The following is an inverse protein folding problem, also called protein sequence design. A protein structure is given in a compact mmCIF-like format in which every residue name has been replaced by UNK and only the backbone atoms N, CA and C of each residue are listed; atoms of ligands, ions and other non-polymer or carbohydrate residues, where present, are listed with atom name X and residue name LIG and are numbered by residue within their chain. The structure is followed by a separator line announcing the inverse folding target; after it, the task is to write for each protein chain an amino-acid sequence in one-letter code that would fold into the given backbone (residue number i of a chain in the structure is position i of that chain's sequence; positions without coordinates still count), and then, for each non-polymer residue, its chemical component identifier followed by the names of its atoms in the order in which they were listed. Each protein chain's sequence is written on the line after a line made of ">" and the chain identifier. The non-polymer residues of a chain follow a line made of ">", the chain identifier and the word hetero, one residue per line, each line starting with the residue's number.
data_IF_868326725806
#
_entry.id   IF_868326725806
#
_cell.length_a   1.000
_cell.length_b   1.000
_cell.length_c   1.000
_cell.angle_alpha   90.00
_cell.angle_beta   90.00
_cell.angle_gamma   90.00
#
_symmetry.space_group_name_H-M   'P 1'
#
loop_
_entity.id
_entity.type
_entity.pdbx_description
1 polymer ?
#
# COMPACT_ATOMS: atom_id res chain seq x y z
N UNK A 1 -27.21 -2.57 -7.11
CA UNK A 1 -26.95 -1.04 -7.09
C UNK A 1 -27.03 -0.33 -5.82
N UNK A 2 -26.17 -0.21 -4.69
CA UNK A 2 -26.81 1.07 -3.88
C UNK A 2 -25.92 2.19 -3.73
N UNK A 3 -27.09 3.49 -3.79
CA UNK A 3 -26.78 4.70 -4.48
C UNK A 3 -26.03 5.46 -3.13
N UNK A 4 -24.90 5.58 -2.66
CA UNK A 4 -24.25 6.33 -1.27
C UNK A 4 -23.95 7.81 -2.00
N UNK A 5 -24.12 8.76 -0.71
CA UNK A 5 -23.63 10.32 -0.72
C UNK A 5 -22.24 10.24 -0.05
N UNK A 6 -21.43 10.29 -1.37
CA UNK A 6 -20.03 10.27 -1.30
C UNK A 6 -19.46 11.76 -0.57
N UNK A 7 -19.06 11.80 0.89
CA UNK A 7 -18.62 13.36 0.73
C UNK A 7 -17.41 13.64 0.73
N UNK A 8 -17.08 14.96 0.92
CA UNK A 8 -15.32 15.58 1.02
C UNK A 8 -14.75 14.68 1.34
N UNK A 9 -13.65 14.44 1.16
CA UNK A 9 -12.72 13.32 2.54
C UNK A 9 -12.52 12.31 3.41
N UNK A 10 -13.02 10.90 2.34
CA UNK A 10 -12.70 9.88 3.10
C UNK A 10 -13.73 9.04 2.24
N UNK A 11 -14.15 9.05 1.22
CA UNK A 11 -14.68 8.14 -0.10
C UNK A 11 -13.72 7.48 -0.81
N UNK A 12 -13.16 6.22 -1.10
CA UNK A 12 -12.38 5.78 -2.25
C UNK A 12 -12.83 5.71 -3.68
N UNK A 13 -13.75 5.71 -3.29
CA UNK A 13 -15.09 5.75 -5.30
C UNK A 13 -15.23 7.23 -5.30
N UNK A 14 -14.67 8.25 -4.97
CA UNK A 14 -14.58 9.47 -5.62
C UNK A 14 -13.70 10.26 -5.05
N UNK A 15 -13.57 11.09 -6.24
CA UNK A 15 -12.47 12.57 -6.34
C UNK A 15 -13.63 13.97 -6.28
N UNK A 16 -13.32 14.36 -4.88
CA UNK A 16 -14.12 15.57 -5.15
C UNK A 16 -12.79 16.88 -5.91
N UNK A 17 -14.05 17.90 -7.11
CA UNK A 17 -13.49 18.85 -7.48
C UNK A 17 -12.89 20.47 -6.74
N UNK A 18 -14.21 20.30 -5.30
CA UNK A 18 -13.94 21.41 -4.18
C UNK A 18 -14.46 21.32 -3.57
N UNK A 19 -13.68 21.54 -2.40
CA UNK A 19 -14.07 21.37 -0.94
C UNK A 19 -15.56 21.64 -0.60
N UNK A 20 -16.32 20.62 -0.24
CA UNK A 20 -17.50 20.62 0.61
C UNK A 20 -18.24 19.77 -0.33
N UNK A 21 -17.88 19.29 -1.65
CA UNK A 21 -18.77 19.23 -2.28
C UNK A 21 -19.24 17.65 -2.33
N UNK A 22 -20.46 17.68 -2.15
CA UNK A 22 -21.16 15.75 -2.39
C UNK A 22 -22.18 15.74 -3.53
N UNK A 23 -21.74 14.20 -3.68
CA UNK A 23 -22.22 13.82 -5.10
C UNK A 23 -23.07 12.04 -4.90
N UNK A 24 -24.16 11.96 -5.20
CA UNK A 24 -24.63 10.84 -4.96
C UNK A 24 -23.97 9.72 -6.00
N UNK A 25 -23.39 8.51 -6.22
CA UNK A 25 -22.90 7.51 -6.81
C UNK A 25 -23.09 6.14 -6.26
N UNK A 26 -23.83 5.78 -7.42
CA UNK A 26 -24.59 4.20 -7.54
C UNK A 26 -22.81 3.55 -7.44
N UNK A 27 -22.84 2.36 -6.62
CA UNK A 27 -22.00 1.87 -5.91
C UNK A 27 -22.15 0.30 -5.89
N UNK A 28 -21.07 -0.52 -6.01
CA UNK A 28 -21.28 -1.55 -5.78
C UNK A 28 -21.13 -2.29 -4.25
N UNK A 29 -21.94 -3.42 -3.38
CA UNK A 29 -21.15 -3.46 -2.31
C UNK A 29 -20.29 -4.35 -2.44
N UNK A 30 -20.25 -4.92 -0.62
CA UNK A 30 -19.37 -6.08 -0.29
C UNK A 30 -19.32 -7.00 -0.77
N UNK A 31 -20.46 -7.50 -1.04
CA UNK A 31 -20.99 -9.12 -1.50
C UNK A 31 -20.62 -9.18 -2.82
N UNK A 32 -19.65 -10.31 -3.20
CA UNK A 32 -19.49 -11.03 -4.26
C UNK A 32 -20.83 -11.86 -4.78
N UNK A 33 -20.56 -11.60 -5.95
CA UNK A 33 -21.97 -11.65 -6.96
C UNK A 33 -21.71 -12.19 -8.59
N UNK A 34 -22.01 -13.01 -9.19
CA UNK A 34 -21.93 -13.65 -10.33
C UNK A 34 -21.87 -12.53 -11.56
N UNK A 35 -22.60 -11.22 -11.48
CA UNK A 35 -23.02 -10.00 -11.73
C UNK A 35 -21.72 -8.94 -11.71
N UNK A 36 -20.51 -9.53 -11.42
CA UNK A 36 -19.31 -9.00 -11.32
C UNK A 36 -18.39 -9.12 -12.65
N UNK A 37 -18.07 -8.13 -13.28
CA UNK A 37 -17.35 -8.59 -14.38
C UNK A 37 -15.60 -8.61 -14.26
N UNK A 38 -15.43 -8.17 -12.83
CA UNK A 38 -13.83 -8.30 -12.89
C UNK A 38 -13.80 -8.08 -11.10
N UNK A 39 -12.91 -9.26 -10.55
CA UNK A 39 -12.17 -9.17 -9.19
C UNK A 39 -10.69 -8.80 -8.80
N UNK A 40 -10.69 -8.03 -8.16
CA UNK A 40 -8.89 -7.51 -7.62
C UNK A 40 -8.92 -8.76 -6.37
N UNK A 41 -7.80 -9.65 -6.89
CA UNK A 41 -7.27 -10.54 -5.65
C UNK A 41 -5.89 -10.38 -5.28
N UNK A 42 -5.48 -10.75 -4.12
CA UNK A 42 -4.06 -10.61 -3.59
C UNK A 42 -3.60 -12.20 -2.96
N UNK A 43 -2.77 -12.52 -3.02
CA UNK A 43 -2.25 -13.55 -2.97
C UNK A 43 -1.29 -14.05 -1.69
N UNK A 44 -1.69 -14.05 -0.41
CA UNK A 44 -1.03 -14.86 0.70
C UNK A 44 -0.32 -15.34 0.72
N UNK A 45 -0.62 -17.17 -0.11
CA UNK A 45 0.28 -18.34 -0.17
C UNK A 45 0.65 -18.92 -1.45
N UNK A 46 1.60 -19.13 -1.64
CA UNK A 46 2.28 -20.29 -2.97
C UNK A 46 1.44 -21.69 -2.78
N UNK A 47 0.82 -22.05 -3.98
CA UNK A 47 0.46 -23.29 -4.14
C UNK A 47 1.22 -24.24 -4.86
N UNK A 48 0.86 -25.49 -4.89
CA UNK A 48 1.74 -26.42 -5.66
C UNK A 48 2.58 -25.75 -6.77
N UNK A 49 1.49 -25.30 -8.11
CA UNK A 49 1.72 -24.61 -9.05
C UNK A 49 2.31 -23.20 -9.29
N UNK A 50 3.60 -22.97 -9.74
CA UNK A 50 3.88 -21.51 -9.55
C UNK A 50 3.31 -21.01 -10.86
N UNK A 51 2.77 -19.42 -10.53
CA UNK A 51 2.06 -18.54 -11.61
C UNK A 51 3.47 -18.23 -12.55
N UNK A 52 3.26 -18.05 -13.86
CA UNK A 52 4.56 -18.06 -14.64
C UNK A 52 3.82 -16.53 -14.77
N UNK A 53 4.97 -15.63 -14.72
CA UNK A 53 5.08 -13.60 -14.37
C UNK A 53 4.46 -13.37 -13.57
N UNK A 54 4.38 -13.70 -11.95
CA UNK A 54 4.73 -13.28 -11.04
C UNK A 54 4.89 -13.73 -9.69
N UNK A 55 5.26 -15.16 -9.79
CA UNK A 55 6.63 -15.67 -8.85
C UNK A 55 7.26 -15.36 -9.24
N UNK A 56 8.31 -15.37 -10.52
CA UNK A 56 9.21 -15.07 -11.30
C UNK A 56 10.32 -13.86 -11.43
N UNK A 57 9.61 -13.08 -11.28
CA UNK A 57 9.47 -11.10 -11.24
C UNK A 57 9.41 -10.90 -9.85
N UNK A 58 11.09 -10.51 -9.79
CA UNK A 58 11.07 -9.52 -8.20
C UNK A 58 11.08 -8.36 -9.18
N UNK A 59 10.23 -7.38 -8.74
CA UNK A 59 10.51 -5.85 -9.16
C UNK A 59 11.07 -5.01 -7.88
N UNK A 60 12.65 -4.14 -8.27
CA UNK A 60 12.77 -3.68 -7.07
C UNK A 60 12.10 -2.54 -6.75
N UNK A 61 12.36 -1.94 -5.14
CA UNK A 61 11.82 -0.96 -5.28
C UNK A 61 12.17 0.45 -5.84
N UNK A 62 11.83 1.71 -7.04
CA UNK A 62 12.61 2.70 -7.24
C UNK A 62 12.66 3.45 -6.18
N UNK A 63 11.67 3.80 -5.32
CA UNK A 63 12.10 5.13 -4.71
C UNK A 63 12.49 4.96 -3.14
N UNK A 64 13.80 4.98 -2.77
CA UNK A 64 14.24 4.93 -1.37
C UNK A 64 13.12 5.96 -0.35
N UNK A 65 13.63 5.53 0.69
CA UNK A 65 12.92 6.17 1.81
C UNK A 65 13.77 7.49 2.04
N UNK A 66 13.12 8.60 1.95
CA UNK A 66 13.32 10.40 2.23
C UNK A 66 14.49 10.67 3.05
N UNK A 67 13.59 10.40 4.57
CA UNK A 67 13.93 10.81 5.79
C UNK A 67 14.86 10.28 6.64
N UNK A 68 15.81 10.74 7.14
CA UNK A 68 16.75 10.55 7.76
C UNK A 68 17.18 9.11 9.12
N UNK A 69 15.90 9.18 9.39
CA UNK A 69 15.28 8.37 10.18
C UNK A 69 14.94 6.68 9.74
N UNK A 70 14.50 7.33 8.63
CA UNK A 70 13.57 5.49 8.08
C UNK A 70 15.15 5.19 6.94
N UNK A 71 15.84 6.12 6.42
CA UNK A 71 17.32 5.58 6.07
C UNK A 71 18.13 4.60 7.16
N UNK A 72 17.91 5.19 7.69
CA UNK A 72 18.69 4.38 9.12
C UNK A 72 18.38 3.31 9.52
N UNK A 73 16.82 3.01 9.78
CA UNK A 73 16.17 1.82 9.79
C UNK A 73 16.12 0.68 8.90
N UNK A 74 16.34 1.15 7.47
CA UNK A 74 16.75 -0.06 6.72
C UNK A 74 17.94 -0.59 6.08
N UNK A 75 18.51 0.25 7.18
CA UNK A 75 20.77 -0.07 6.72
C UNK A 75 20.83 -0.19 7.65
N UNK A 76 20.50 -0.10 9.11
CA UNK A 76 20.73 -0.84 10.40
C UNK A 76 21.74 0.03 10.84
N UNK A 77 22.06 0.99 10.45
CA UNK A 77 23.32 1.93 11.25
C UNK A 77 22.71 2.43 12.49
N UNK A 78 23.29 2.02 13.76
CA UNK A 78 23.04 2.46 15.25
C UNK A 78 23.74 4.30 14.88
N UNK A 79 23.04 5.01 15.13
CA UNK A 79 23.39 6.39 15.85
C UNK A 79 24.92 6.29 16.47
N UNK A 80 25.65 6.70 15.50
CA UNK A 80 27.20 6.50 15.94
C UNK A 80 27.52 7.86 16.27
N UNK A 81 27.02 7.77 17.95
CA UNK A 81 27.88 8.53 19.24
C UNK A 81 27.84 7.28 20.52
N UNK A 82 28.67 6.43 20.59
CA UNK A 82 29.55 5.97 21.66
C UNK A 82 31.22 6.54 21.16
N UNK A 83 31.60 6.93 22.02
CA UNK A 83 33.16 7.68 21.87
C UNK A 83 33.50 6.29 21.66
N UNK A 84 35.03 6.77 21.10
CA UNK A 84 36.34 5.93 20.77
C UNK A 84 36.95 5.62 22.16
N UNK A 85 36.33 4.13 22.41
CA UNK A 85 36.92 3.39 23.76
C UNK A 85 38.31 3.34 23.61
N UNK A 86 39.66 3.94 23.77
CA UNK A 86 40.87 3.74 23.75
C UNK A 86 41.35 2.42 24.50
N UNK A 87 41.47 1.44 24.53
CA UNK A 87 42.76 0.70 25.37
C UNK A 87 41.51 -0.29 26.61
N UNK A 88 41.93 -1.55 26.16
CA UNK A 88 42.24 -2.37 26.71
C UNK A 88 42.71 -3.86 26.03
N UNK A 89 44.09 -4.29 26.76
CA UNK A 89 44.53 -5.75 26.25
C UNK A 89 43.23 -6.73 24.94
#
# INVERSE_FOLDING_TARGET
>A
MIRIKCTHGGHSCYRPWRSGERKHKSVRGCIVDANLSVLNLNIVKKGEKDIPGLTDTTVPHPLGPKRASRIRKLTSLRASTSKPESSKK
#
